data_IF_200805288208
#
_entry.id   IF_200805288208
#
_cell.length_a   1.000
_cell.length_b   1.000
_cell.length_c   1.000
_cell.angle_alpha   90.00
_cell.angle_beta   90.00
_cell.angle_gamma   90.00
#
_symmetry.space_group_name_H-M   'P 1'
#
loop_
_entity.id
_entity.type
_entity.pdbx_description
1 polymer ?
#
# COMPACT_ATOMS: atom_id res chain seq x y z
N UNK A 1 -6.09 -8.94 -3.29
CA UNK A 1 -7.11 -8.48 -4.36
C UNK A 1 -6.21 -7.98 -4.77
N UNK A 2 -5.42 -6.57 -4.39
CA UNK A 2 -4.35 -5.72 -5.38
C UNK A 2 -2.90 -6.78 -5.51
N UNK A 3 -2.64 -7.21 -4.84
CA UNK A 3 -1.33 -7.81 -5.24
C UNK A 3 -1.50 -8.88 -6.34
N UNK A 4 -2.71 -9.69 -6.26
CA UNK A 4 -3.20 -11.11 -7.21
C UNK A 4 -3.52 -9.91 -8.15
N UNK A 5 -4.35 -8.84 -8.60
CA UNK A 5 -5.02 -8.36 -9.74
C UNK A 5 -3.64 -7.66 -10.66
N UNK A 6 -2.67 -7.12 -9.79
CA UNK A 6 -1.64 -6.09 -10.40
C UNK A 6 -0.24 -6.26 -10.52
N UNK A 7 0.23 -7.33 -10.04
CA UNK A 7 1.81 -7.60 -9.38
C UNK A 7 1.73 -9.20 -9.50
N UNK A 8 0.77 -10.19 -9.87
CA UNK A 8 0.81 -11.45 -10.36
C UNK A 8 2.34 -11.80 -11.01
N UNK A 9 3.07 -13.00 -10.48
CA UNK A 9 4.27 -13.48 -11.17
C UNK A 9 5.29 -12.94 -10.99
N UNK A 10 5.32 -11.72 -10.54
CA UNK A 10 6.77 -10.92 -10.12
C UNK A 10 7.41 -11.19 -8.73
N UNK A 11 8.66 -11.21 -8.64
CA UNK A 11 9.43 -11.88 -7.41
C UNK A 11 10.31 -10.91 -7.44
N UNK A 12 10.50 -9.36 -7.85
CA UNK A 12 10.99 -8.70 -7.49
C UNK A 12 10.41 -7.16 -6.58
N UNK A 13 9.49 -7.71 -5.87
CA UNK A 13 8.59 -7.27 -4.83
C UNK A 13 8.86 -6.88 -3.47
N UNK A 14 8.81 -5.80 -2.97
CA UNK A 14 8.62 -5.32 -1.47
C UNK A 14 7.24 -4.63 -0.90
N UNK A 15 6.71 -5.34 0.15
CA UNK A 15 5.91 -4.54 1.04
C UNK A 15 5.83 -3.65 1.84
N UNK A 16 5.69 -2.62 1.65
CA UNK A 16 5.93 -1.51 2.79
C UNK A 16 4.61 -0.94 4.09
N UNK A 17 4.93 -1.45 4.88
CA UNK A 17 3.80 -1.07 6.11
C UNK A 17 4.20 0.78 6.40
N UNK A 18 3.66 1.07 6.38
CA UNK A 18 2.55 2.57 6.10
C UNK A 18 2.02 2.38 7.58
N UNK A 19 3.06 3.61 8.58
CA UNK A 19 2.06 4.04 9.49
C UNK A 19 1.15 5.03 9.24
N UNK A 20 -0.21 4.92 9.26
CA UNK A 20 -1.03 5.90 8.59
C UNK A 20 -1.22 7.72 9.56
N UNK A 21 -0.78 7.78 11.13
CA UNK A 21 -0.66 8.43 11.80
C UNK A 21 0.10 9.70 11.13
N UNK A 22 1.06 9.06 10.65
CA UNK A 22 2.49 9.90 10.11
C UNK A 22 2.15 10.80 8.95
N UNK A 23 1.25 10.32 8.03
CA UNK A 23 0.71 10.76 6.69
C UNK A 23 0.07 11.85 6.86
N UNK A 24 -0.48 12.35 7.83
CA UNK A 24 -1.67 13.69 8.66
C UNK A 24 -2.83 13.78 7.32
N UNK A 25 -3.11 14.84 6.79
CA UNK A 25 -4.13 15.56 6.05
C UNK A 25 -3.50 14.87 4.42
N UNK A 26 -2.51 14.22 4.07
CA UNK A 26 -2.18 14.12 3.14
C UNK A 26 -2.91 12.86 2.32
N UNK A 27 -3.34 11.66 3.71
CA UNK A 27 -4.14 10.59 3.27
C UNK A 27 -5.17 11.24 3.58
N UNK A 28 -6.13 10.54 2.46
CA UNK A 28 -7.38 10.89 2.24
C UNK A 28 -7.86 9.39 1.93
N UNK A 29 -9.22 8.86 1.96
CA UNK A 29 -10.27 7.74 1.82
C UNK A 29 -10.90 7.77 0.82
N UNK A 30 -11.13 7.10 0.03
CA UNK A 30 -12.26 7.54 -1.03
C UNK A 30 -12.71 6.12 -1.68
N UNK A 31 -14.23 6.27 -1.55
CA UNK A 31 -14.84 5.13 -2.46
C UNK A 31 -14.18 4.27 -3.63
N UNK A 32 -14.07 3.54 -4.00
CA UNK A 32 -13.66 2.95 -5.70
C UNK A 32 -14.93 3.73 -6.31
N UNK A 33 -14.22 3.75 -7.78
CA UNK A 33 -15.32 4.36 -8.86
C UNK A 33 -16.13 3.09 -8.84
N UNK A 34 -16.28 1.63 -8.95
CA UNK A 34 -17.17 0.90 -9.36
C UNK A 34 -17.31 0.42 -8.09
N UNK A 35 -17.50 0.56 -7.25
CA UNK A 35 -18.01 0.31 -5.82
C UNK A 35 -17.57 1.22 -4.47
N UNK A 36 -18.48 2.24 -4.34
CA UNK A 36 -17.90 3.42 -3.34
C UNK A 36 -18.27 2.85 -1.74
N UNK A 37 -18.87 1.75 -1.62
CA UNK A 37 -18.64 1.11 -0.15
C UNK A 37 -17.06 0.94 -0.38
N UNK A 38 -16.00 -0.05 -0.83
CA UNK A 38 -15.29 -0.21 -0.70
C UNK A 38 -14.02 0.99 -0.84
N UNK A 39 -13.79 1.35 0.43
CA UNK A 39 -12.90 2.42 0.52
C UNK A 39 -11.47 2.17 0.39
N UNK A 40 -10.87 3.20 -0.01
CA UNK A 40 -9.26 3.06 -0.04
C UNK A 40 -8.26 4.30 0.26
N UNK A 41 -7.52 3.65 1.18
CA UNK A 41 -6.35 5.10 1.10
C UNK A 41 -5.63 5.88 -0.27
N UNK A 42 -5.84 6.71 -0.37
CA UNK A 42 -5.07 7.77 -1.05
C UNK A 42 -3.95 8.59 -0.60
N UNK A 43 -3.09 8.57 -0.93
CA UNK A 43 -1.90 9.68 -0.23
C UNK A 43 -1.06 10.32 -0.97
N UNK A 44 -2.11 12.12 -0.64
CA UNK A 44 -1.64 13.18 -2.34
C UNK A 44 -0.61 14.13 -1.84
N UNK A 45 0.12 13.46 -0.33
CA UNK A 45 1.33 14.41 -0.25
C UNK A 45 0.89 15.48 0.95
N UNK A 46 1.44 15.65 1.42
CA UNK A 46 1.28 17.06 2.14
C UNK A 46 0.57 18.35 1.92
N UNK A 47 -0.41 19.07 2.04
CA UNK A 47 -1.51 19.88 1.85
C UNK A 47 -2.18 19.68 0.78
N UNK A 48 -2.11 18.22 0.56
CA UNK A 48 -2.94 17.67 -0.53
C UNK A 48 -2.58 18.07 -2.25
N UNK A 49 -0.82 18.20 -1.86
CA UNK A 49 -0.08 18.92 -3.25
C UNK A 49 0.93 17.74 -3.43
N UNK A 50 1.30 17.35 -4.26
CA UNK A 50 2.15 16.48 -4.83
C UNK A 50 3.70 16.37 -3.87
N UNK A 51 3.72 15.14 -3.22
CA UNK A 51 4.89 14.84 -2.33
C UNK A 51 5.18 13.52 -2.31
N UNK A 52 6.00 13.26 -2.16
CA UNK A 52 7.08 11.83 -1.24
C UNK A 52 6.52 11.61 -0.50
N UNK A 53 6.16 10.07 -0.36
CA UNK A 53 5.68 9.22 0.80
C UNK A 53 7.07 9.51 2.09
N UNK A 54 6.75 10.34 2.81
CA UNK A 54 7.89 10.10 3.85
C UNK A 54 8.39 8.61 4.39
N UNK A 55 10.01 9.09 4.18
CA UNK A 55 10.78 7.11 4.89
C UNK A 55 10.12 7.10 6.88
N UNK A 56 10.04 8.42 7.13
CA UNK A 56 9.73 8.02 8.52
C UNK A 56 8.42 7.05 8.93
N UNK A 57 7.27 7.55 8.04
CA UNK A 57 6.52 6.75 7.76
C UNK A 57 6.17 5.20 7.79
N UNK A 58 7.23 4.55 7.20
CA UNK A 58 7.52 3.40 7.21
C UNK A 58 8.48 2.88 7.96
N UNK A 59 6.62 1.80 8.72
CA UNK A 59 7.16 1.00 9.84
C UNK A 59 8.18 -0.59 9.42
N UNK A 60 8.02 -0.92 8.16
CA UNK A 60 8.18 -1.93 7.59
C UNK A 60 8.62 -2.12 6.49
N UNK A 61 9.51 -2.97 6.23
CA UNK A 61 9.66 -3.82 5.14
C UNK A 61 10.08 -4.67 4.71
N UNK A 62 9.21 -5.58 4.21
CA UNK A 62 9.84 -7.38 3.88
C UNK A 62 9.37 -7.46 2.17
N UNK A 63 10.10 -8.13 1.72
CA UNK A 63 10.48 -8.74 0.58
C UNK A 63 9.31 -9.58 0.26
N UNK A 64 8.44 -9.89 -0.56
CA UNK A 64 7.23 -10.55 -1.11
C UNK A 64 7.98 -11.75 -2.02
N UNK A 65 8.20 -13.00 -1.10
CA UNK A 65 8.22 -14.19 -1.71
C UNK A 65 7.18 -14.99 -2.43
N UNK A 66 7.31 -16.00 -3.22
CA UNK A 66 6.45 -16.38 -4.61
C UNK A 66 6.32 -17.92 -3.76
N UNK A 67 5.37 -17.89 -2.80
CA UNK A 67 5.22 -19.56 -2.01
C UNK A 67 4.07 -20.74 -3.07
N UNK A 68 3.65 -21.51 -3.88
CA UNK A 68 3.24 -22.18 -4.53
C UNK A 68 2.49 -21.64 -5.57
N UNK A 69 3.52 -20.03 -6.17
CA UNK A 69 2.70 -19.19 -6.73
C UNK A 69 1.97 -17.77 -6.71
N UNK A 70 1.59 -17.94 -5.15
CA UNK A 70 1.27 -16.94 -3.90
C UNK A 70 1.95 -16.25 -3.52
N UNK A 71 1.92 -15.18 -2.97
CA UNK A 71 2.35 -14.09 -2.59
C UNK A 71 2.45 -14.17 -1.05
N UNK A 72 3.65 -14.13 -0.15
CA UNK A 72 3.75 -14.79 0.95
C UNK A 72 5.00 -13.41 1.77
N UNK A 73 4.60 -13.04 3.13
CA UNK A 73 5.46 -12.50 3.54
C UNK A 73 4.93 -12.22 5.32
N UNK A 74 5.54 -11.91 5.83
CA UNK A 74 4.97 -11.42 7.82
C UNK A 74 3.89 -10.97 7.57
N UNK A 75 4.02 -10.15 6.79
CA UNK A 75 2.89 -8.61 6.68
C UNK A 75 0.95 -9.03 6.13
N UNK A 76 1.93 -10.72 5.61
CA UNK A 76 0.20 -10.88 4.75
C UNK A 76 -0.79 -11.86 5.87
N UNK A 77 -0.23 -12.06 7.02
CA UNK A 77 -0.79 -13.23 8.34
C UNK A 77 -0.70 -12.30 9.51
#
# INVERSE_FOLDING_TARGET
MVLHNFYKGREDLHLLQIDPAKLGEGLVYEGAIEDESKVFPHFYGPERSFGPLDFESVVGVEKLELVGGDFACRFLH
#
